data_IF_971117466280
#
_entry.id   IF_971117466280
#
_cell.length_a   1.000
_cell.length_b   1.000
_cell.length_c   1.000
_cell.angle_alpha   90.00
_cell.angle_beta   90.00
_cell.angle_gamma   90.00
#
_symmetry.space_group_name_H-M   'P 1'
#
loop_
_entity.id
_entity.type
_entity.pdbx_description
1 polymer ?
#
# COMPACT_ATOMS: atom_id res chain seq x y z
N UNK A 1 25.37 13.15 -8.17
CA UNK A 1 24.18 14.09 -8.30
C UNK A 1 23.69 13.89 -9.11
N UNK A 2 22.22 13.17 -9.02
CA UNK A 2 22.15 12.44 -10.53
C UNK A 2 21.00 13.96 -10.41
N UNK A 3 20.75 14.06 -11.82
CA UNK A 3 19.59 14.97 -12.05
C UNK A 3 18.42 14.36 -12.56
N UNK A 4 17.07 14.69 -11.55
CA UNK A 4 15.98 13.81 -11.83
C UNK A 4 15.73 15.21 -12.44
N UNK A 5 15.44 14.81 -13.77
CA UNK A 5 15.29 15.72 -14.83
C UNK A 5 13.25 15.50 -15.24
N UNK A 6 12.75 16.51 -15.05
CA UNK A 6 11.09 16.28 -14.69
C UNK A 6 10.84 16.33 -16.08
N UNK A 7 9.79 15.69 -15.89
CA UNK A 7 8.91 15.85 -17.52
C UNK A 7 8.45 16.73 -17.84
N UNK A 8 7.95 17.52 -17.07
CA UNK A 8 7.92 19.16 -17.83
C UNK A 8 8.74 19.55 -18.31
N UNK A 9 10.43 19.37 -18.04
CA UNK A 9 11.75 20.33 -18.66
C UNK A 9 11.74 19.34 -20.21
N UNK A 10 11.65 17.81 -19.84
CA UNK A 10 11.61 16.88 -20.81
C UNK A 10 10.92 17.39 -21.88
N UNK A 11 9.53 17.72 -22.17
CA UNK A 11 8.55 18.08 -22.96
C UNK A 11 9.10 19.21 -23.95
N UNK A 12 9.32 20.46 -22.72
CA UNK A 12 9.47 21.53 -23.14
C UNK A 12 10.89 21.44 -24.13
N UNK A 13 12.07 20.56 -23.84
CA UNK A 13 12.85 20.67 -24.81
C UNK A 13 13.07 19.54 -26.31
N UNK A 14 11.79 18.99 -25.74
CA UNK A 14 11.17 18.21 -27.11
C UNK A 14 10.86 19.07 -28.20
N UNK A 15 9.93 20.09 -27.60
CA UNK A 15 9.17 20.62 -28.44
C UNK A 15 10.38 22.09 -28.47
N UNK A 16 11.47 21.91 -28.70
CA UNK A 16 12.47 23.36 -28.61
C UNK A 16 11.98 24.85 -28.51
N UNK A 17 11.20 24.74 -26.92
CA UNK A 17 11.01 25.77 -26.41
C UNK A 17 12.09 26.31 -25.23
N UNK A 18 12.12 27.73 -25.06
CA UNK A 18 12.97 28.61 -23.70
C UNK A 18 11.52 28.41 -22.76
N UNK A 19 12.02 28.43 -21.59
CA UNK A 19 11.50 28.74 -20.28
C UNK A 19 10.49 30.39 -20.64
N UNK A 20 11.22 31.41 -21.76
CA UNK A 20 10.34 32.42 -21.48
C UNK A 20 9.41 32.66 -22.58
N UNK A 21 9.75 31.89 -23.38
CA UNK A 21 8.76 31.63 -24.36
C UNK A 21 7.45 30.57 -24.32
N UNK A 22 7.69 29.70 -23.00
CA UNK A 22 6.51 29.41 -22.06
C UNK A 22 5.63 30.36 -21.70
N UNK A 23 6.87 31.06 -20.58
CA UNK A 23 6.17 31.77 -19.93
C UNK A 23 4.98 32.95 -20.57
N UNK A 24 6.00 33.55 -21.51
CA UNK A 24 5.13 34.31 -22.31
C UNK A 24 3.84 33.69 -23.10
N UNK A 25 3.49 32.38 -23.21
CA UNK A 25 2.38 31.88 -23.90
C UNK A 25 1.34 31.71 -23.09
N UNK A 26 2.04 31.24 -21.93
CA UNK A 26 1.29 30.80 -20.42
C UNK A 26 0.45 32.24 -19.60
N UNK A 27 1.05 33.26 -19.78
CA UNK A 27 0.94 34.68 -19.55
C UNK A 27 1.55 34.35 -18.29
N UNK A 28 2.75 33.93 -17.69
CA UNK A 28 3.13 33.54 -16.38
C UNK A 28 4.74 34.29 -15.82
N UNK A 29 4.94 34.58 -15.18
CA UNK A 29 6.62 35.09 -14.83
C UNK A 29 7.07 33.25 -15.03
N UNK A 30 8.74 33.91 -15.42
CA UNK A 30 9.65 32.85 -16.21
C UNK A 30 9.86 31.86 -14.83
N UNK A 31 10.09 32.28 -13.69
CA UNK A 31 10.09 32.19 -12.20
C UNK A 31 9.18 30.75 -12.00
N UNK A 32 7.76 30.95 -12.25
CA UNK A 32 6.55 29.78 -12.25
C UNK A 32 7.50 28.67 -12.97
N UNK A 33 7.46 29.04 -14.39
CA UNK A 33 7.74 28.03 -15.28
C UNK A 33 9.05 27.08 -14.87
N UNK A 34 10.21 27.23 -14.17
CA UNK A 34 10.91 26.90 -13.28
C UNK A 34 10.67 25.97 -12.18
N UNK A 35 9.61 26.57 -11.29
CA UNK A 35 8.63 25.94 -10.66
C UNK A 35 8.16 24.98 -10.72
N UNK A 36 7.22 24.98 -11.60
CA UNK A 36 6.74 24.00 -12.24
C UNK A 36 7.83 23.03 -13.10
N UNK A 37 8.40 22.93 -13.48
CA UNK A 37 9.55 22.28 -13.30
C UNK A 37 10.52 21.86 -12.79
N UNK A 38 10.51 22.37 -11.69
CA UNK A 38 10.94 21.61 -10.37
C UNK A 38 10.23 20.86 -9.76
N UNK A 39 9.34 21.21 -9.77
CA UNK A 39 7.69 20.48 -9.24
C UNK A 39 6.75 20.56 -9.78
N UNK A 40 6.24 18.98 -10.53
CA UNK A 40 5.20 19.29 -11.75
C UNK A 40 3.93 19.53 -10.89
N UNK A 41 3.91 18.78 -9.85
CA UNK A 41 2.37 18.31 -9.45
C UNK A 41 1.90 19.80 -8.71
N UNK A 42 2.91 21.14 -8.61
CA UNK A 42 2.26 22.64 -8.17
C UNK A 42 0.96 23.01 -9.69
N UNK A 43 1.49 22.76 -10.87
CA UNK A 43 0.36 23.13 -11.79
C UNK A 43 -0.47 22.63 -11.47
N UNK A 44 -1.74 23.51 -12.54
CA UNK A 44 -3.29 22.91 -12.07
C UNK A 44 -3.81 22.17 -13.59
N UNK A 45 -4.46 21.48 -13.27
CA UNK A 45 -5.06 20.82 -14.50
C UNK A 45 -5.09 21.40 -15.50
N UNK A 46 -6.25 22.82 -15.49
CA UNK A 46 -6.09 23.73 -16.76
C UNK A 46 -4.86 24.27 -17.52
N UNK A 47 -3.76 24.43 -16.41
CA UNK A 47 -2.79 24.60 -16.70
C UNK A 47 -1.63 23.74 -17.76
N UNK A 48 -2.08 22.76 -16.81
CA UNK A 48 -1.35 21.42 -17.85
C UNK A 48 -1.71 21.13 -19.00
N UNK A 49 -3.17 21.29 -19.28
CA UNK A 49 -3.55 21.21 -20.65
C UNK A 49 -3.41 22.31 -21.94
N UNK A 50 -3.52 23.51 -21.34
CA UNK A 50 -3.09 24.38 -22.17
C UNK A 50 -1.28 24.84 -22.43
N UNK A 51 -0.56 23.74 -21.75
CA UNK A 51 0.92 24.15 -21.36
C UNK A 51 1.10 22.41 -22.50
N UNK A 52 0.46 21.55 -22.38
CA UNK A 52 0.45 20.28 -23.51
C UNK A 52 -0.08 21.02 -25.01
N UNK A 53 -1.44 21.75 -25.16
CA UNK A 53 -1.49 21.94 -26.70
C UNK A 53 -0.47 23.11 -27.13
N UNK A 54 0.26 24.03 -26.45
CA UNK A 54 1.78 24.87 -26.47
C UNK A 54 2.78 23.65 -27.33
N UNK A 55 3.03 22.53 -26.23
CA UNK A 55 4.01 21.59 -26.91
C UNK A 55 3.84 20.88 -28.12
N UNK A 56 2.54 21.10 -28.46
CA UNK A 56 1.85 19.86 -29.39
C UNK A 56 2.24 18.95 -29.18
N UNK A 57 1.59 18.46 -28.26
CA UNK A 57 1.74 17.11 -27.64
C UNK A 57 0.62 16.35 -28.34
N UNK A 58 1.04 14.81 -28.51
CA UNK A 58 0.02 14.09 -29.23
C UNK A 58 -1.23 13.85 -28.26
N UNK A 59 -2.22 13.07 -28.42
CA UNK A 59 -3.25 13.46 -27.85
C UNK A 59 -3.01 11.96 -26.95
N UNK A 60 -2.58 10.87 -27.13
CA UNK A 60 -1.80 10.17 -26.62
C UNK A 60 -0.67 10.62 -25.79
N UNK A 61 0.25 11.41 -25.60
CA UNK A 61 1.22 11.77 -24.92
C UNK A 61 0.57 12.53 -23.81
N UNK A 62 -0.77 13.13 -24.43
CA UNK A 62 -1.00 13.94 -23.45
C UNK A 62 -1.72 13.46 -22.06
N UNK A 63 -2.80 12.42 -22.29
CA UNK A 63 -3.27 11.14 -21.83
C UNK A 63 -1.98 10.84 -20.51
N UNK A 64 -0.66 9.87 -20.85
CA UNK A 64 -0.01 9.75 -20.13
C UNK A 64 0.50 10.60 -19.57
N UNK A 65 1.13 12.18 -19.71
CA UNK A 65 1.50 13.28 -19.17
C UNK A 65 0.52 13.67 -18.12
N UNK A 66 -0.98 13.59 -18.28
CA UNK A 66 -1.99 14.44 -17.64
C UNK A 66 -1.90 13.32 -15.99
N UNK A 67 -1.70 11.51 -16.90
CA UNK A 67 -1.36 10.84 -15.76
C UNK A 67 -0.49 10.32 -14.62
N UNK A 68 0.84 10.92 -15.24
CA UNK A 68 2.28 10.83 -14.28
C UNK A 68 1.97 12.62 -13.42
N UNK A 69 1.33 13.47 -13.92
CA UNK A 69 1.48 14.80 -13.27
C UNK A 69 0.80 14.39 -12.12
N UNK A 70 -0.84 14.17 -12.79
CA UNK A 70 -2.18 14.05 -11.85
C UNK A 70 -2.54 13.14 -11.06
N UNK A 71 -2.46 11.87 -11.65
CA UNK A 71 -3.14 10.44 -11.43
C UNK A 71 -2.39 9.00 -12.29
N UNK A 72 -1.87 8.42 -11.54
CA UNK A 72 -1.58 7.25 -12.24
C UNK A 72 -2.52 6.59 -12.75
N UNK A 73 -2.78 6.47 -14.29
CA UNK A 73 -4.22 6.01 -14.30
C UNK A 73 -4.21 5.21 -16.10
N UNK A 74 -5.41 4.25 -16.08
CA UNK A 74 -5.24 3.54 -17.44
C UNK A 74 -6.18 4.14 -18.23
N UNK A 75 -5.89 3.66 -19.65
CA UNK A 75 -6.17 2.50 -20.83
C UNK A 75 -7.17 1.59 -20.96
N UNK A 76 -7.91 1.22 -20.70
CA UNK A 76 -8.56 -0.20 -21.47
C UNK A 76 -9.16 0.13 -22.73
N UNK A 77 -9.25 -0.31 -23.86
CA UNK A 77 -9.71 -0.10 -25.33
C UNK A 77 -10.39 -1.70 -25.21
N UNK A 78 -12.02 -1.34 -24.99
CA UNK A 78 -12.61 -2.60 -25.59
C UNK A 78 -12.94 -2.67 -26.69
N UNK A 79 -11.84 -3.16 -27.29
CA UNK A 79 -12.25 -3.58 -29.10
C UNK A 79 -11.08 -4.57 -29.30
N UNK A 80 -10.79 -5.88 -28.96
CA UNK A 80 -10.29 -6.93 -29.99
C UNK A 80 -10.32 -7.89 -29.35
N UNK A 81 -11.89 -9.07 -29.52
CA UNK A 81 -11.72 -10.22 -28.77
C UNK A 81 -11.34 -11.33 -29.64
N UNK A 82 -10.00 -11.39 -30.83
CA UNK A 82 -9.71 -12.17 -31.41
C UNK A 82 -8.08 -11.57 -31.54
N UNK A 83 -7.23 -12.64 -30.67
CA UNK A 83 -5.85 -12.76 -31.09
C UNK A 83 -5.00 -11.86 -29.80
N UNK A 84 -5.16 -12.66 -28.76
CA UNK A 84 -4.35 -12.42 -27.60
C UNK A 84 -3.09 -13.75 -27.50
N UNK A 85 -2.01 -13.09 -27.84
CA UNK A 85 -0.93 -13.84 -27.09
C UNK A 85 -0.26 -12.86 -26.90
N UNK A 86 -0.37 -12.96 -25.40
CA UNK A 86 0.62 -12.00 -24.58
C UNK A 86 -0.42 -10.87 -23.79
N UNK A 87 -1.08 -10.94 -23.23
CA UNK A 87 -1.58 -9.45 -22.58
C UNK A 87 -0.83 -8.68 -22.39
N UNK A 88 -0.49 -7.19 -22.32
CA UNK A 88 0.17 -6.15 -21.72
C UNK A 88 -0.29 -6.35 -20.07
N UNK A 89 0.43 -6.60 -18.98
CA UNK A 89 0.42 -6.94 -17.98
C UNK A 89 0.33 -5.70 -17.13
N UNK A 90 -1.14 -5.32 -17.05
CA UNK A 90 -1.61 -3.79 -16.04
C UNK A 90 -1.81 -4.48 -15.24
N UNK A 91 -1.19 -5.72 -14.42
CA UNK A 91 -2.45 -6.22 -13.01
C UNK A 91 -1.30 -6.01 -12.03
N UNK A 92 -1.85 -4.96 -11.41
CA UNK A 92 -1.11 -4.19 -10.32
C UNK A 92 -1.62 -4.48 -9.15
N UNK A 93 -2.54 -5.99 -8.68
CA UNK A 93 -2.87 -5.94 -7.24
C UNK A 93 -1.38 -7.04 -6.88
N UNK A 94 -1.64 -7.61 -5.30
CA UNK A 94 -0.33 -7.74 -4.74
C UNK A 94 -0.87 -9.02 -4.80
N UNK A 95 -0.85 -10.14 -5.79
CA UNK A 95 -1.65 -11.64 -5.39
C UNK A 95 -1.09 -12.54 -4.26
N UNK A 96 0.23 -11.84 -4.39
CA UNK A 96 1.35 -13.18 -3.52
C UNK A 96 0.84 -12.94 -1.87
N UNK A 97 0.51 -11.42 -1.21
CA UNK A 97 0.43 -11.01 -0.09
C UNK A 97 -1.05 -12.28 0.24
N UNK A 98 -2.05 -12.20 -0.39
CA UNK A 98 -3.52 -12.66 -0.19
C UNK A 98 -3.03 -14.50 -0.92
N UNK A 99 -2.68 -15.00 -1.06
CA UNK A 99 -2.68 -16.71 -1.60
C UNK A 99 -3.22 -17.46 -0.71
N UNK A 100 -3.07 -17.19 0.83
CA UNK A 100 -4.08 -18.24 1.65
C UNK A 100 -5.50 -17.35 1.88
N UNK A 101 -5.56 -16.43 1.25
CA UNK A 101 -7.22 -15.62 1.27
C UNK A 101 -7.79 -15.23 -0.39
N UNK A 102 -7.77 -16.17 -1.34
CA UNK A 102 -8.30 -15.99 -2.28
C UNK A 102 -9.84 -15.19 -2.51
N UNK A 103 -10.20 -15.39 -1.60
CA UNK A 103 -11.81 -14.10 -1.74
C UNK A 103 -11.43 -12.67 -1.84
N UNK A 104 -10.02 -12.44 -1.74
CA UNK A 104 -9.54 -10.80 -1.33
C UNK A 104 -9.45 -10.68 -2.92
N UNK A 105 -8.43 -12.09 -3.32
CA UNK A 105 -8.07 -11.84 -4.52
C UNK A 105 -9.14 -11.51 -6.06
N UNK A 106 -10.32 -12.09 -5.39
CA UNK A 106 -11.46 -12.37 -6.41
C UNK A 106 -12.45 -11.48 -6.28
N UNK A 107 -12.50 -10.72 -5.05
CA UNK A 107 -12.99 -9.77 -4.87
C UNK A 107 -12.12 -8.26 -5.72
N UNK A 108 -11.24 -7.78 -5.85
CA UNK A 108 -10.36 -7.23 -6.39
C UNK A 108 -10.37 -7.30 -7.85
N UNK A 109 -10.38 -8.59 -8.16
CA UNK A 109 -10.73 -9.18 -9.97
C UNK A 109 -12.06 -8.78 -10.28
N UNK A 110 -13.07 -8.81 -9.32
CA UNK A 110 -14.36 -8.63 -9.61
C UNK A 110 -15.11 -7.48 -9.34
N UNK A 111 -13.51 -6.31 -8.74
CA UNK A 111 -14.08 -4.80 -8.76
C UNK A 111 -14.02 -3.89 -10.30
N UNK A 112 -14.11 -4.82 -11.70
CA UNK A 112 -14.25 -3.77 -12.62
C UNK A 112 -15.42 -3.94 -13.49
N UNK A 113 -15.80 -2.70 -13.90
CA UNK A 113 -17.14 -2.24 -14.40
C UNK A 113 -16.48 -2.03 -15.92
N UNK A 114 -17.16 -2.23 -16.78
CA UNK A 114 -17.70 -1.92 -18.43
C UNK A 114 -17.88 -0.81 -18.27
N UNK A 115 -17.72 0.00 -19.71
CA UNK A 115 -17.96 1.42 -20.00
C UNK A 115 -19.32 2.06 -19.43
N UNK A 116 -20.74 0.82 -19.78
CA UNK A 116 -21.90 0.79 -19.64
C UNK A 116 -22.44 0.11 -18.04
N UNK A 117 -21.27 0.01 -17.24
CA UNK A 117 -21.57 -0.96 -15.77
C UNK A 117 -21.23 0.99 -14.92
N UNK A 118 -20.03 1.84 -15.74
CA UNK A 118 -19.57 2.81 -15.02
C UNK A 118 -20.62 3.40 -15.07
N UNK A 119 -21.14 4.18 -16.10
CA UNK A 119 -22.89 5.16 -16.44
C UNK A 119 -23.05 4.95 -15.26
N UNK A 120 -24.04 3.17 -15.21
CA UNK A 120 -24.93 3.26 -14.35
C UNK A 120 -24.56 3.33 -12.58
N UNK A 121 -23.03 3.09 -12.63
CA UNK A 121 -22.70 3.01 -11.53
C UNK A 121 -22.70 4.88 -11.43
N UNK A 122 -21.99 5.72 -12.08
CA UNK A 122 -22.41 7.27 -11.66
C UNK A 122 -23.66 7.36 -11.56
N UNK A 123 -25.05 6.99 -12.08
CA UNK A 123 -26.27 7.15 -12.04
C UNK A 123 -26.31 6.89 -10.20
N UNK A 124 -26.45 5.17 -9.98
CA UNK A 124 -26.26 4.75 -9.19
C UNK A 124 -25.47 5.41 -7.50
N UNK A 125 -24.45 5.77 -7.79
CA UNK A 125 -24.05 6.63 -6.72
C UNK A 125 -24.26 7.67 -6.43
N UNK A 126 -24.34 8.33 -7.71
CA UNK A 126 -25.42 9.99 -7.36
C UNK A 126 -26.41 9.61 -6.16
N UNK A 127 -27.88 8.88 -6.98
CA UNK A 127 -28.58 9.22 -6.41
C UNK A 127 -27.93 8.36 -5.01
N UNK A 128 -27.54 7.65 -4.28
CA UNK A 128 -27.65 7.33 -3.20
C UNK A 128 -26.52 8.18 -2.06
N UNK A 129 -25.45 8.80 -2.82
CA UNK A 129 -24.71 9.58 -1.64
C UNK A 129 -24.59 11.17 -2.02
N UNK A 130 -25.38 11.73 -3.25
CA UNK A 130 -25.15 13.19 -2.97
C UNK A 130 -26.61 13.67 -2.64
N UNK A 131 -27.00 14.94 -2.64
CA UNK A 131 -27.89 15.32 -2.03
C UNK A 131 -29.11 15.92 -2.93
N UNK A 132 -28.49 16.49 -4.17
CA UNK A 132 -29.17 16.65 -5.29
C UNK A 132 -29.56 15.29 -6.14
N UNK A 133 -30.81 14.64 -6.33
CA UNK A 133 -30.92 13.35 -7.23
C UNK A 133 -31.13 13.59 -8.91
N UNK A 134 -30.71 12.35 -9.42
CA UNK A 134 -30.89 12.63 -10.67
C UNK A 134 -32.16 11.49 -10.74
N UNK A 135 -33.29 11.58 -11.30
CA UNK A 135 -34.44 10.88 -12.08
C UNK A 135 -34.20 9.55 -12.86
N UNK A 136 -34.13 8.76 -12.89
CA UNK A 136 -33.81 7.56 -13.63
C UNK A 136 -35.15 7.48 -14.13
N UNK A 137 -34.90 8.49 -16.00
CA UNK A 137 -36.00 8.05 -17.06
C UNK A 137 -35.92 7.45 -17.96
N UNK A 138 -37.23 7.37 -18.51
CA UNK A 138 -37.42 6.26 -19.05
C UNK A 138 -35.94 6.36 -20.38
N UNK A 139 -35.69 7.27 -21.25
CA UNK A 139 -34.47 7.37 -21.97
C UNK A 139 -33.11 6.69 -21.37
N UNK A 140 -33.01 6.65 -19.92
CA UNK A 140 -32.08 6.12 -18.93
C UNK A 140 -32.50 4.40 -19.09
N UNK A 141 -33.18 4.11 -19.66
CA UNK A 141 -33.60 2.53 -19.50
C UNK A 141 -33.33 2.13 -20.78
N UNK A 142 -33.99 2.79 -21.49
CA UNK A 142 -33.82 2.22 -22.98
C UNK A 142 -32.34 2.51 -23.42
N UNK A 143 -31.59 2.99 -23.09
CA UNK A 143 -30.56 3.57 -24.01
C UNK A 143 -29.63 2.45 -22.89
N UNK A 144 -29.44 1.09 -21.97
CA UNK A 144 -29.25 0.52 -21.18
C UNK A 144 -29.94 -0.98 -21.14
N UNK A 145 -30.47 -1.16 -22.11
CA UNK A 145 -31.34 -2.53 -22.55
C UNK A 145 -32.29 -2.72 -21.74
N UNK A 146 -32.87 -1.89 -21.25
CA UNK A 146 -34.55 -2.00 -20.91
C UNK A 146 -34.69 -1.62 -19.25
N UNK A 147 -35.40 -1.84 -18.55
CA UNK A 147 -35.46 -2.04 -17.04
C UNK A 147 -34.90 -2.31 -16.06
N UNK A 148 -35.25 -3.91 -16.71
CA UNK A 148 -34.70 -5.06 -15.88
C UNK A 148 -33.22 -5.60 -16.38
N UNK A 149 -32.47 -5.10 -17.40
CA UNK A 149 -31.22 -5.00 -17.86
C UNK A 149 -30.51 -4.06 -16.83
N UNK A 150 -31.09 -3.02 -16.80
CA UNK A 150 -30.46 -2.10 -15.99
C UNK A 150 -30.56 -2.29 -14.50
N UNK A 151 -31.89 -2.82 -13.84
CA UNK A 151 -31.79 -3.02 -12.57
C UNK A 151 -31.02 -4.55 -12.23
N UNK A 152 -30.78 -5.52 -13.20
CA UNK A 152 -29.78 -6.33 -12.82
C UNK A 152 -27.89 -6.34 -13.00
N UNK A 153 -27.64 -4.86 -13.55
CA UNK A 153 -26.59 -4.36 -13.47
C UNK A 153 -26.55 -3.54 -11.91
N UNK A 154 -27.64 -2.92 -11.87
CA UNK A 154 -27.44 -2.02 -10.21
C UNK A 154 -27.44 -3.41 -9.11
N UNK A 155 -27.96 -4.20 -9.26
CA UNK A 155 -27.73 -5.33 -8.22
C UNK A 155 -26.49 -5.71 -8.48
N UNK A 156 -25.71 -6.04 -9.28
CA UNK A 156 -24.35 -6.20 -9.52
C UNK A 156 -22.84 -5.51 -8.57
N UNK A 157 -23.57 -4.00 -8.77
CA UNK A 157 -22.67 -2.90 -8.51
C UNK A 157 -22.77 -2.73 -7.13
N UNK A 158 -24.39 -3.00 -6.34
CA UNK A 158 -24.37 -3.05 -5.72
C UNK A 158 -23.92 -3.96 -4.31
N UNK A 159 -23.61 -5.63 -4.97
CA UNK A 159 -23.57 -6.89 -4.27
C UNK A 159 -21.50 -6.19 -4.50
N UNK A 160 -21.43 -5.44 -4.99
CA UNK A 160 -19.71 -5.15 -5.59
C UNK A 160 -19.25 -4.40 -4.59
N UNK A 161 -20.16 -3.56 -4.08
CA UNK A 161 -19.47 -2.47 -2.85
C UNK A 161 -19.90 -2.13 -1.57
N UNK A 162 -20.75 -3.84 -1.37
CA UNK A 162 -21.21 -3.95 -0.27
C UNK A 162 -20.82 -3.99 0.99
N UNK A 163 -20.75 -3.31 1.96
CA UNK A 163 -19.53 -3.28 2.74
C UNK A 163 -19.14 -1.61 3.15
N UNK A 164 -19.25 -1.51 1.82
CA UNK A 164 -17.72 -0.03 1.90
C UNK A 164 -18.18 1.61 2.03
N UNK A 165 -17.20 1.78 2.82
CA UNK A 165 -17.62 3.51 3.13
C UNK A 165 -17.17 4.27 1.67
N UNK A 166 -18.30 4.92 1.72
CA UNK A 166 -18.32 6.14 0.38
C UNK A 166 -17.57 7.43 0.59
N UNK A 167 -17.11 7.78 2.38
CA UNK A 167 -16.41 9.02 2.36
C UNK A 167 -14.83 8.64 2.56
N UNK A 168 -13.80 9.15 2.65
CA UNK A 168 -12.68 9.04 3.41
C UNK A 168 -12.77 8.61 5.03
N UNK A 169 -11.91 7.95 5.34
CA UNK A 169 -12.06 7.30 6.68
C UNK A 169 -10.93 7.64 7.30
N UNK A 170 -10.59 8.18 8.70
CA UNK A 170 -9.31 8.67 9.37
C UNK A 170 -8.66 7.05 9.68
N UNK A 171 -7.48 6.64 9.52
CA UNK A 171 -6.26 5.53 9.97
C UNK A 171 -6.75 6.24 11.03
N UNK A 172 -6.32 5.08 11.84
CA UNK A 172 -5.38 4.96 13.10
C UNK A 172 -4.65 5.73 13.92
N UNK A 173 -3.42 6.13 12.84
CA UNK A 173 -2.72 7.18 13.01
C UNK A 173 -2.96 9.00 12.54
N UNK A 174 -4.40 8.78 11.95
CA UNK A 174 -4.92 10.38 11.87
C UNK A 174 -4.66 10.60 10.26
N UNK A 175 -4.46 10.00 9.69
CA UNK A 175 -4.32 10.04 8.14
C UNK A 175 -5.46 10.21 7.58
N UNK A 176 -5.49 10.72 6.42
CA UNK A 176 -6.79 10.09 5.24
C UNK A 176 -7.11 9.29 4.58
N UNK A 177 -7.75 8.21 4.60
CA UNK A 177 -8.21 6.73 3.89
C UNK A 177 -9.05 7.58 2.78
N UNK A 178 -8.66 6.87 1.49
CA UNK A 178 -9.71 7.34 0.36
C UNK A 178 -10.69 6.27 -0.03
N UNK A 179 -11.79 6.61 -0.35
CA UNK A 179 -12.72 5.60 -0.75
C UNK A 179 -12.58 5.52 -1.92
N UNK A 180 -12.82 4.49 -1.80
CA UNK A 180 -13.20 3.43 -3.00
C UNK A 180 -14.01 4.01 -4.24
N UNK A 181 -15.46 3.70 -3.40
CA UNK A 181 -16.47 4.27 -4.34
C UNK A 181 -16.50 5.49 -4.76
N UNK A 182 -16.08 6.82 -3.94
CA UNK A 182 -15.82 8.14 -4.41
C UNK A 182 -15.14 8.08 -5.43
N UNK A 183 -13.77 7.55 -5.80
CA UNK A 183 -12.83 7.56 -6.52
C UNK A 183 -13.14 7.14 -7.77
N UNK A 184 -13.76 6.05 -7.84
CA UNK A 184 -14.28 4.93 -8.77
C UNK A 184 -15.46 6.24 -9.05
N UNK A 185 -16.19 7.32 -8.56
CA UNK A 185 -16.97 8.13 -9.06
C UNK A 185 -16.58 9.33 -9.86
N UNK A 186 -15.30 9.47 -9.10
CA UNK A 186 -14.50 10.89 -9.68
C UNK A 186 -13.86 10.17 -11.05
N UNK A 187 -13.56 9.00 -11.08
CA UNK A 187 -12.96 8.60 -12.32
C UNK A 187 -13.99 8.76 -13.19
N UNK A 188 -14.95 8.18 -13.19
CA UNK A 188 -16.08 8.55 -14.17
C UNK A 188 -16.38 9.15 -14.59
N UNK A 189 -16.54 10.62 -13.72
CA UNK A 189 -16.87 11.93 -14.09
C UNK A 189 -15.87 12.53 -15.44
N UNK A 190 -14.60 12.29 -14.38
CA UNK A 190 -13.02 12.85 -15.58
C UNK A 190 -13.27 11.91 -16.80
N UNK A 191 -13.39 10.72 -16.81
CA UNK A 191 -13.20 9.71 -18.12
C UNK A 191 -14.71 9.02 -18.44
N UNK A 192 -15.40 9.91 -19.27
CA UNK A 192 -16.77 9.53 -19.88
C UNK A 192 -16.57 8.31 -20.39
N UNK A 193 -17.52 7.19 -20.29
CA UNK A 193 -17.14 6.08 -21.04
C UNK A 193 -16.27 5.07 -21.34
N UNK A 194 -15.30 5.25 -19.95
CA UNK A 194 -14.24 4.67 -19.73
C UNK A 194 -14.50 3.25 -19.14
N UNK A 195 -14.19 1.92 -19.29
CA UNK A 195 -14.08 1.27 -18.00
C UNK A 195 -12.84 1.28 -16.95
N UNK A 196 -13.46 0.73 -15.66
CA UNK A 196 -12.61 0.91 -14.66
C UNK A 196 -12.72 -0.37 -14.28
N UNK A 197 -10.68 -0.64 -13.95
CA UNK A 197 -10.15 -1.72 -13.06
C UNK A 197 -9.49 -1.46 -12.02
N UNK A 198 -10.14 -2.22 -10.80
CA UNK A 198 -9.59 -1.78 -9.80
C UNK A 198 -7.43 -2.28 -9.68
N UNK A 199 -7.79 -3.66 -10.17
CA UNK A 199 -6.64 -4.28 -10.48
C UNK A 199 -5.81 -3.61 -10.89
N UNK A 200 -5.98 -2.52 -11.85
CA UNK A 200 -4.73 -2.02 -12.66
C UNK A 200 -4.44 -0.81 -12.34
N UNK A 201 -5.29 -0.44 -11.53
CA UNK A 201 -5.08 1.00 -10.84
C UNK A 201 -3.61 0.61 -10.25
N UNK A 202 -2.86 2.01 -9.76
CA UNK A 202 -1.17 1.94 -9.24
C UNK A 202 -1.03 1.01 -7.75
N UNK A 203 0.04 0.58 -7.70
CA UNK A 203 0.48 -0.14 -6.63
C UNK A 203 0.22 0.82 -5.25
N UNK A 204 0.61 1.92 -5.48
CA UNK A 204 0.37 2.93 -4.44
C UNK A 204 -1.24 3.24 -4.14
N UNK A 205 -1.79 3.49 -5.23
CA UNK A 205 -3.34 3.61 -4.75
C UNK A 205 -3.92 1.76 -3.97
N UNK A 206 -3.88 1.02 -4.68
CA UNK A 206 -4.41 -0.24 -4.05
C UNK A 206 -3.67 -0.41 -3.05
N UNK A 207 -2.64 0.07 -2.48
CA UNK A 207 -2.21 -0.12 -0.34
C UNK A 207 -2.90 0.97 -0.07
N UNK A 208 -3.19 2.09 -0.52
CA UNK A 208 -3.94 2.98 0.35
C UNK A 208 -5.38 2.89 0.86
N UNK A 209 -5.58 1.66 -0.35
CA UNK A 209 -7.64 1.50 -0.89
C UNK A 209 -7.88 0.12 0.17
N UNK A 210 -6.91 -0.86 0.08
CA UNK A 210 -7.09 -2.27 0.18
C UNK A 210 -7.93 -2.51 1.52
N UNK A 211 -7.60 -1.77 2.29
CA UNK A 211 -8.28 -1.87 3.83
C UNK A 211 -9.95 -2.11 3.88
N UNK A 212 -10.08 -1.54 2.32
CA UNK A 212 -12.02 -1.26 1.90
C UNK A 212 -12.08 -2.62 1.51
N UNK A 213 -11.30 -3.22 0.76
CA UNK A 213 -11.91 -4.90 0.38
C UNK A 213 -11.65 -6.34 1.23
N UNK A 214 -11.05 -5.38 2.08
CA UNK A 214 -10.81 -6.55 3.61
C UNK A 214 -12.06 -6.46 4.44
N UNK A 215 -12.76 -5.19 4.34
CA UNK A 215 -13.84 -4.92 5.37
C UNK A 215 -15.21 -5.90 4.92
N UNK A 216 -15.16 -6.95 5.72
CA UNK A 216 -16.25 -7.28 5.71
C UNK A 216 -17.68 -6.64 6.37
N UNK A 217 -18.59 -6.24 6.06
CA UNK A 217 -19.54 -5.75 6.89
C UNK A 217 -20.43 -5.66 8.16
N UNK A 218 -19.38 -7.08 8.96
CA UNK A 218 -19.80 -7.06 10.46
C UNK A 218 -19.45 -5.81 11.49
N UNK A 219 -18.73 -4.82 11.29
CA UNK A 219 -18.08 -3.52 11.74
C UNK A 219 -16.93 -4.58 12.35
N UNK A 220 -16.39 -5.04 12.49
CA UNK A 220 -15.34 -6.10 12.85
C UNK A 220 -14.17 -5.22 12.12
N UNK A 221 -13.08 -4.63 12.55
CA UNK A 221 -12.05 -4.03 11.63
C UNK A 221 -11.23 -5.34 10.87
N UNK A 222 -11.17 -5.72 9.79
CA UNK A 222 -10.84 -5.93 8.82
C UNK A 222 -8.90 -5.56 8.75
N UNK A 223 -8.06 -6.31 8.42
CA UNK A 223 -6.29 -6.10 8.58
C UNK A 223 -6.15 -4.65 8.00
N UNK A 224 -5.89 -3.85 8.95
CA UNK A 224 -5.28 -2.61 8.13
C UNK A 224 -3.63 -2.49 7.79
N UNK A 225 -3.71 -2.55 6.07
CA UNK A 225 -2.26 -2.78 5.65
C UNK A 225 -1.92 -1.28 5.12
N UNK A 226 -2.69 -0.11 5.54
CA UNK A 226 -2.24 1.42 4.45
C UNK A 226 -1.26 1.25 5.12
N UNK A 227 -0.52 1.29 5.43
CA UNK A 227 0.83 1.79 6.23
C UNK A 227 2.01 0.55 6.30
N UNK A 228 1.49 -0.21 5.79
CA UNK A 228 2.32 -1.23 5.80
C UNK A 228 4.01 -1.12 4.71
N UNK A 229 3.48 -0.48 3.47
CA UNK A 229 5.14 -0.20 2.92
C UNK A 229 5.70 0.76 3.45
N UNK A 230 5.15 1.97 4.73
CA UNK A 230 5.69 2.62 5.19
C UNK A 230 6.73 2.24 6.13
N UNK A 231 6.01 1.11 6.86
CA UNK A 231 6.74 0.45 7.99
C UNK A 231 7.85 -0.27 7.44
N UNK A 232 7.82 -1.05 6.04
CA UNK A 232 8.46 -2.14 5.46
C UNK A 232 9.65 -1.39 5.06
N UNK A 233 9.21 -0.01 4.73
CA UNK A 233 10.42 0.47 4.15
C UNK A 233 11.06 1.51 4.78
N UNK A 234 11.04 1.27 6.18
CA UNK A 234 11.52 1.87 7.47
C UNK A 234 12.89 0.74 8.24
N UNK A 235 11.90 -0.57 7.75
CA UNK A 235 13.12 -2.30 7.82
C UNK A 235 14.03 -2.03 6.97
N UNK A 236 14.24 -1.95 5.80
CA UNK A 236 14.83 -1.89 4.86
C UNK A 236 15.87 -2.54 5.19
N UNK A 237 16.79 -1.91 5.90
CA UNK A 237 17.91 -2.15 6.75
C UNK A 237 17.20 -2.72 7.97
N UNK A 238 17.94 -4.02 8.43
CA UNK A 238 17.56 -4.11 9.94
C UNK A 238 17.81 -3.14 11.00
N UNK A 239 16.67 -3.06 11.66
CA UNK A 239 16.54 -1.99 12.65
C UNK A 239 16.99 -2.99 13.86
N UNK A 240 18.01 -2.34 14.71
CA UNK A 240 18.23 -2.37 16.47
C UNK A 240 17.13 -1.84 17.06
N UNK A 241 16.09 -2.93 17.66
CA UNK A 241 14.94 -2.66 18.11
C UNK A 241 15.26 -2.68 20.15
N UNK A 242 16.41 -2.89 20.48
CA UNK A 242 16.73 -3.21 21.67
C UNK A 242 17.73 -4.01 22.08
N UNK A 243 17.95 -4.28 23.74
CA UNK A 243 18.71 -4.85 24.35
C UNK A 243 17.73 -6.00 25.46
N UNK A 244 18.41 -7.52 26.28
CA UNK A 244 17.99 -7.60 27.40
C UNK A 244 17.75 -6.46 28.74
N UNK A 245 18.43 -5.91 28.53
CA UNK A 245 18.63 -4.88 29.58
C UNK A 245 18.02 -3.50 29.17
N UNK A 246 18.24 -3.48 28.20
CA UNK A 246 17.28 -2.14 27.70
C UNK A 246 16.57 -2.13 26.57
N UNK A 247 15.32 -1.52 26.49
CA UNK A 247 14.39 -1.39 25.44
C UNK A 247 14.38 0.36 24.40
N UNK A 248 15.00 -0.57 23.19
CA UNK A 248 15.31 1.47 22.56
C UNK A 248 13.59 1.29 22.48
N UNK A 249 13.26 2.57 23.00
CA UNK A 249 11.96 3.03 23.11
C UNK A 249 12.14 3.97 22.07
N UNK A 250 13.02 4.48 20.91
CA UNK A 250 13.76 5.97 20.76
C UNK A 250 12.47 5.60 19.11
N UNK A 251 12.31 4.44 18.48
CA UNK A 251 11.74 4.27 17.42
C UNK A 251 10.27 4.54 17.54
N UNK A 252 9.30 5.12 17.13
CA UNK A 252 7.75 5.16 17.59
C UNK A 252 7.12 3.55 17.25
N UNK A 253 7.95 3.18 15.95
CA UNK A 253 7.59 2.00 15.43
C UNK A 253 7.54 0.92 16.08
N UNK A 254 8.35 0.99 16.98
CA UNK A 254 8.91 -0.61 17.76
C UNK A 254 7.68 -0.35 18.63
N UNK A 255 7.34 0.67 19.15
CA UNK A 255 6.21 1.31 20.05
C UNK A 255 4.65 0.24 19.85
N UNK A 256 4.25 0.34 18.47
CA UNK A 256 3.59 0.43 17.79
C UNK A 256 3.59 -1.30 17.47
N UNK A 257 4.58 -1.68 16.76
CA UNK A 257 4.92 -3.18 16.68
C UNK A 257 5.18 -4.58 17.55
N UNK A 258 5.93 -3.90 18.67
CA UNK A 258 6.52 -4.70 19.04
C UNK A 258 6.19 -4.92 20.91
N UNK A 259 5.72 -5.69 21.27
CA UNK A 259 5.41 -5.76 22.94
C UNK A 259 6.64 -6.76 23.55
N UNK A 260 7.33 -6.17 24.88
CA UNK A 260 8.27 -6.68 25.89
C UNK A 260 7.06 -7.96 26.82
N UNK A 261 7.19 -9.16 26.21
CA UNK A 261 7.08 -10.23 27.60
C UNK A 261 8.14 -10.11 28.79
N UNK A 262 7.57 -10.36 29.92
CA UNK A 262 8.17 -10.48 30.79
C UNK A 262 7.80 -12.00 31.46
N UNK A 263 8.25 -12.95 30.61
CA UNK A 263 8.37 -14.27 31.15
C UNK A 263 9.45 -15.31 31.57
N UNK A 264 10.35 -15.29 32.66
CA UNK A 264 11.15 -16.09 32.86
C UNK A 264 12.77 -15.54 32.47
N UNK A 265 13.50 -14.84 33.71
CA UNK A 265 14.83 -14.62 33.94
C UNK A 265 15.30 -13.40 32.34
N UNK A 266 14.41 -13.90 31.54
CA UNK A 266 15.14 -13.04 30.03
C UNK A 266 13.55 -12.28 29.75
N UNK A 267 14.06 -10.80 28.82
CA UNK A 267 12.93 -10.25 28.37
C UNK A 267 13.18 -10.37 26.68
N UNK A 268 12.06 -11.07 26.53
CA UNK A 268 11.82 -11.39 25.03
C UNK A 268 10.88 -10.42 24.12
N UNK A 269 11.06 -10.05 23.02
CA UNK A 269 10.43 -9.49 21.74
C UNK A 269 9.30 -10.04 21.29
N UNK A 270 8.00 -9.80 21.39
CA UNK A 270 7.46 -10.50 20.02
C UNK A 270 6.52 -9.27 19.52
N UNK A 271 6.06 -9.38 18.15
CA UNK A 271 5.26 -8.63 17.16
C UNK A 271 3.76 -8.28 17.98
N UNK A 272 3.14 -7.70 18.31
CA UNK A 272 2.22 -6.92 18.99
C UNK A 272 1.14 -7.33 17.43
N UNK A 273 0.57 -8.48 18.16
CA UNK A 273 -0.82 -8.64 17.38
C UNK A 273 -1.92 -7.83 17.20
N UNK A 274 -2.34 -7.51 16.05
CA UNK A 274 -2.84 -6.02 15.66
C UNK A 274 -4.38 -7.09 15.84
N UNK A 275 -4.54 -6.81 16.88
CA UNK A 275 -6.28 -7.36 17.20
C UNK A 275 -6.90 -8.75 16.52
N UNK A 276 -6.93 -9.59 16.84
CA UNK A 276 -7.72 -10.75 17.57
C UNK A 276 -8.65 -10.90 16.17
N UNK A 277 -8.49 -12.05 15.77
CA UNK A 277 -9.66 -13.10 14.96
C UNK A 277 -10.44 -13.94 16.07
N UNK A 278 -11.49 -13.17 16.33
CA UNK A 278 -12.42 -14.06 17.10
C UNK A 278 -12.94 -15.21 17.32
N UNK A 279 -12.69 -15.79 15.97
CA UNK A 279 -13.29 -17.64 15.82
C UNK A 279 -11.76 -17.90 15.98
N UNK A 280 -10.92 -17.87 16.21
CA UNK A 280 -9.58 -18.07 16.35
C UNK A 280 -9.69 -19.22 17.51
N UNK A 281 -10.97 -20.39 17.79
CA UNK A 281 -10.53 -21.10 18.81
C UNK A 281 -9.44 -21.52 18.78
N UNK A 282 -8.23 -21.68 19.65
CA UNK A 282 -7.72 -22.65 20.34
C UNK A 282 -6.51 -23.99 19.62
N UNK A 283 -7.61 -24.27 19.03
CA UNK A 283 -6.73 -25.83 18.39
C UNK A 283 -6.99 -25.83 17.04
N UNK A 284 -6.99 -24.57 15.80
CA UNK A 284 -7.40 -24.73 14.66
C UNK A 284 -5.87 -24.18 13.93
N UNK A 285 -5.37 -23.32 14.71
CA UNK A 285 -4.21 -22.31 14.05
C UNK A 285 -3.34 -22.84 13.62
N UNK A 286 -2.93 -24.60 13.64
CA UNK A 286 -1.39 -24.63 13.40
C UNK A 286 -1.87 -24.98 11.88
N UNK A 287 -3.34 -24.98 11.66
CA UNK A 287 -3.57 -24.41 10.01
C UNK A 287 -3.64 -23.59 9.20
N UNK A 288 -3.84 -22.19 9.89
CA UNK A 288 -3.58 -21.01 9.95
C UNK A 288 -2.53 -19.94 10.42
N UNK A 289 -1.25 -20.01 9.98
CA UNK A 289 -0.26 -19.87 10.98
C UNK A 289 -0.05 -18.23 10.32
N UNK A 290 0.05 -17.56 11.99
CA UNK A 290 1.02 -15.97 12.09
C UNK A 290 -0.35 -15.42 11.02
N UNK A 291 -1.65 -14.86 11.80
CA UNK A 291 -3.01 -14.68 11.15
C UNK A 291 -2.82 -13.00 10.99
N UNK A 292 -1.80 -12.32 10.38
CA UNK A 292 -1.52 -11.07 10.01
C UNK A 292 -0.58 -10.81 9.23
N UNK A 293 -0.73 -10.07 7.79
CA UNK A 293 -0.29 -9.64 6.70
C UNK A 293 1.52 -9.25 7.59
N UNK A 294 1.33 -8.41 8.89
CA UNK A 294 2.29 -7.65 9.02
C UNK A 294 3.57 -8.62 9.76
N UNK A 295 2.75 -9.80 10.39
CA UNK A 295 3.53 -11.31 11.27
C UNK A 295 4.08 -11.94 9.88
N UNK A 296 3.28 -11.68 9.30
CA UNK A 296 4.13 -12.52 7.68
C UNK A 296 5.16 -11.57 6.98
N UNK A 297 5.19 -10.05 7.20
CA UNK A 297 6.10 -9.25 6.16
C UNK A 297 7.58 -9.10 7.30
N UNK A 298 7.19 -9.00 9.10
CA UNK A 298 8.03 -8.50 9.90
C UNK A 298 8.45 -9.91 10.59
N UNK A 299 10.03 -10.16 10.88
CA UNK A 299 10.60 -10.91 12.09
C UNK A 299 11.45 -9.92 12.91
N UNK A 300 11.84 -11.02 14.19
CA UNK A 300 12.72 -10.27 15.20
C UNK A 300 13.77 -11.53 15.66
N UNK A 301 15.06 -11.06 14.71
CA UNK A 301 16.22 -11.82 14.95
C UNK A 301 16.50 -11.26 16.16
N UNK A 302 17.20 -12.66 17.03
CA UNK A 302 17.98 -12.72 18.21
C UNK A 302 20.08 -13.10 18.36
N UNK A 303 20.16 -11.40 18.46
CA UNK A 303 21.55 -11.90 18.72
C UNK A 303 22.09 -12.42 19.75
N UNK A 304 23.16 -13.21 20.14
CA UNK A 304 23.80 -13.17 21.11
C UNK A 304 24.91 -11.75 21.62
N UNK A 305 24.85 -10.80 22.36
CA UNK A 305 25.71 -9.33 22.25
C UNK A 305 27.18 -10.18 22.28
N UNK A 306 27.86 -9.13 21.20
CA UNK A 306 29.31 -9.68 20.85
C UNK A 306 30.00 -8.72 21.30
N UNK A 307 30.10 -7.74 21.75
CA UNK A 307 30.67 -6.89 22.47
C UNK A 307 31.67 -7.30 23.59
N UNK A 308 33.12 -6.57 23.67
CA UNK A 308 34.48 -7.09 24.28
C UNK A 308 34.20 -7.55 25.65
N UNK A 309 33.20 -6.68 26.54
CA UNK A 309 33.03 -6.82 27.42
C UNK A 309 32.09 -8.13 28.33
N UNK A 310 31.52 -8.34 27.00
CA UNK A 310 30.32 -9.47 27.50
C UNK A 310 30.99 -10.88 27.08
N UNK A 311 32.05 -10.61 25.88
CA UNK A 311 32.33 -12.29 25.93
C UNK A 311 33.85 -12.62 26.28
N UNK A 312 34.49 -11.57 27.52
CA UNK A 312 35.41 -11.80 28.29
C UNK A 312 34.33 -11.91 29.56
N UNK A 313 33.62 -11.53 29.98
CA UNK A 313 32.35 -12.38 30.95
C UNK A 313 31.96 -13.82 30.48
N UNK A 314 31.62 -13.88 29.40
CA UNK A 314 31.15 -15.16 28.95
C UNK A 314 32.32 -16.49 29.20
N UNK A 315 33.64 -15.93 28.86
CA UNK A 315 34.51 -17.05 28.97
C UNK A 315 34.85 -17.37 30.20
N UNK A 316 34.82 -16.16 30.90
CA UNK A 316 35.48 -16.43 32.58
C UNK A 316 34.33 -17.56 33.16
N UNK A 317 33.20 -17.46 32.88
CA UNK A 317 31.91 -18.09 33.14
C UNK A 317 32.32 -19.45 32.66
N UNK A 318 32.54 -19.43 31.76
CA UNK A 318 32.66 -20.96 30.93
C UNK A 318 33.66 -21.82 31.68
N UNK A 319 34.74 -21.04 31.51
CA UNK A 319 36.31 -21.01 32.56
C UNK A 319 35.91 -21.85 33.58
N UNK A 320 35.07 -21.49 34.58
CA UNK A 320 34.66 -21.45 36.11
C UNK A 320 33.85 -22.57 35.87
N UNK A 321 33.11 -22.62 35.21
CA UNK A 321 31.99 -23.54 34.92
C UNK A 321 32.46 -24.98 34.41
N UNK A 322 33.28 -25.18 33.67
CA UNK A 322 34.13 -26.31 33.39
C UNK A 322 34.97 -26.74 34.24
N UNK A 323 35.56 -25.46 34.75
CA UNK A 323 36.63 -26.22 36.42
C UNK A 323 35.48 -27.20 37.27
N UNK A 324 34.58 -26.13 37.57
CA UNK A 324 33.72 -26.92 38.76
C UNK A 324 32.81 -28.26 38.17
N UNK A 325 32.94 -28.32 36.83
CA UNK A 325 32.24 -29.86 36.28
C UNK A 325 33.20 -30.84 36.61
N UNK A 326 34.65 -30.19 35.96
CA UNK A 326 35.86 -31.15 36.39
C UNK A 326 36.78 -32.07 37.93
N UNK A 327 36.29 -30.71 38.58
CA UNK A 327 36.47 -30.90 40.12
C UNK A 327 35.21 -30.23 41.22
N UNK A 328 33.92 -30.63 41.41
CA UNK A 328 32.94 -30.23 41.96
C UNK A 328 33.39 -30.01 43.77
N UNK A 329 34.45 -31.05 44.12
CA UNK A 329 34.51 -31.06 45.30
C UNK A 329 35.74 -29.96 46.01
N UNK A 330 36.09 -29.46 44.86
CA UNK A 330 36.83 -27.97 45.22
C UNK A 330 36.17 -26.89 45.34
N UNK A 331 35.01 -26.62 45.18
CA UNK A 331 34.19 -25.30 45.20
C UNK A 331 33.24 -26.00 46.29
N UNK A 332 32.45 -24.92 47.13
CA UNK A 332 30.86 -24.72 48.16
C UNK A 332 30.34 -24.39 47.24
N UNK A 333 29.98 -24.06 46.26
CA UNK A 333 28.65 -24.20 44.95
C UNK A 333 29.08 -23.62 43.46
N UNK A 334 28.33 -23.90 42.98
CA UNK A 334 28.39 -24.00 41.47
C UNK A 334 28.95 -22.48 40.99
N UNK A 335 29.14 -22.06 40.24
CA UNK A 335 29.49 -20.94 39.59
C UNK A 335 28.45 -19.65 39.37
N UNK A 336 28.30 -18.73 39.65
CA UNK A 336 27.07 -17.64 40.03
C UNK A 336 26.61 -17.51 38.11
N UNK A 337 25.32 -17.27 38.39
CA UNK A 337 24.67 -18.04 37.10
C UNK A 337 24.79 -16.13 35.93
N UNK A 338 25.43 -16.96 34.98
CA UNK A 338 25.57 -16.40 33.91
C UNK A 338 23.89 -15.64 33.42
N UNK A 339 23.63 -14.65 33.07
CA UNK A 339 22.71 -14.49 32.21
C UNK A 339 23.25 -13.59 30.78
N UNK A 340 22.69 -14.86 29.83
CA UNK A 340 22.88 -14.32 28.25
C UNK A 340 22.25 -12.94 27.75
N UNK A 341 23.09 -11.75 27.42
CA UNK A 341 22.31 -10.83 26.63
C UNK A 341 22.23 -10.95 25.26
N UNK A 342 20.98 -10.47 24.54
CA UNK A 342 20.84 -11.15 23.71
C UNK A 342 20.21 -8.80 22.81
N UNK A 343 20.75 -8.87 21.60
CA UNK A 343 20.22 -7.50 20.93
C UNK A 343 19.21 -8.52 20.02
N UNK A 344 18.12 -7.40 20.01
CA UNK A 344 17.33 -7.77 19.09
C UNK A 344 17.28 -6.94 17.79
N UNK A 345 16.61 -7.30 16.35
CA UNK A 345 16.85 -6.84 15.47
C UNK A 345 15.16 -6.96 14.85
N UNK A 346 14.89 -6.13 14.62
CA UNK A 346 13.33 -6.20 13.47
C UNK A 346 14.03 -5.97 12.13
N UNK A 347 13.68 -6.72 11.22
CA UNK A 347 14.01 -7.15 10.10
C UNK A 347 12.94 -7.80 8.88
N UNK A 348 13.16 -7.48 7.54
CA UNK A 348 11.97 -7.92 6.70
C UNK A 348 12.19 -9.57 6.55
N UNK A 349 11.36 -10.01 6.41
CA UNK A 349 11.31 -11.39 5.89
C UNK A 349 11.45 -11.40 4.80
N UNK A 350 11.47 -12.33 3.44
CA UNK A 350 11.16 -12.53 1.74
C UNK A 350 10.10 -11.84 1.86
N UNK A 351 8.66 -12.40 1.99
CA UNK A 351 7.46 -11.59 1.68
C UNK A 351 7.81 -10.27 1.80
N UNK A 352 8.20 -9.57 3.08
CA UNK A 352 8.30 -7.86 3.27
C UNK A 352 9.43 -7.36 2.22
N UNK A 353 10.24 -8.37 2.11
CA UNK A 353 11.02 -8.09 1.28
C UNK A 353 10.54 -7.94 -0.24
N UNK A 354 9.81 -8.76 -0.94
CA UNK A 354 9.19 -8.93 -2.05
C UNK A 354 8.14 -7.90 -2.49
N UNK A 355 7.66 -7.33 -1.17
CA UNK A 355 6.38 -6.64 -0.90
C UNK A 355 6.70 -5.22 -1.40
N UNK A 356 8.14 -4.74 -0.92
CA UNK A 356 8.71 -3.05 -1.03
C UNK A 356 9.16 -3.53 -2.04
N UNK A 357 9.91 -4.32 -3.02
CA UNK A 357 10.42 -4.32 -4.35
C UNK A 357 9.09 -4.61 -5.43
N UNK A 358 8.03 -4.78 -4.98
CA UNK A 358 6.58 -4.29 -5.76
C UNK A 358 6.18 -2.97 -5.86
N UNK A 359 6.38 -2.65 -4.76
CA UNK A 359 5.41 -0.99 -4.67
C UNK A 359 7.31 -0.29 -5.07
N UNK A 360 8.03 -0.28 -4.82
CA UNK A 360 8.99 0.56 -5.26
C UNK A 360 9.50 -0.13 -7.45
N UNK A 361 9.19 -0.91 -7.90
CA UNK A 361 9.71 -1.11 -8.87
C UNK A 361 8.17 -0.57 -9.98
N UNK A 362 6.92 -0.07 -9.84
CA UNK A 362 6.46 1.00 -10.13
C UNK A 362 6.91 2.86 -10.51
N UNK A 363 7.64 2.83 -9.78
CA UNK A 363 8.52 3.66 -9.38
C UNK A 363 9.57 3.76 -10.18
N UNK A 364 10.33 2.86 -11.07
CA UNK A 364 11.72 2.93 -11.15
C UNK A 364 11.40 2.98 -12.85
N UNK A 365 10.23 2.63 -13.73
CA UNK A 365 9.48 2.71 -14.66
C UNK A 365 8.86 4.12 -14.93
#
# INVERSE_FOLDING_TARGET
MSENKSILQALRKKADKTQEQVAEYMDVATNTIQNWERTPSQIKEEQLCKLLDFYHTTQKERKDIVLQIHRNVLCIDEENEENVTEPLNNYNFPDFLFEENPQIIKAAKNMTLSAEEMDIFGYWYHNKYKSQKIPYSSDFYESHGGYFTTMKIMKKIEFMFKGMDNRDVKDVRGGTLSSIMKNIYDFGILYPNQPYSYCSESRHYIILTLHQLLYDGSKEKSEDISWLYEDCRKVKDSLKIGTSSQPDRKYGLVKDFVVLEKNTSNCDYQLKQHLICKDCIGEQCDSFGKCSIYDKCFQIEKHELANESYLKEKAKYEAALKRYNEYPSLFNHAPNDFTPQYEYWLSLTDLGKQFVEWVEEETRQ
#
